data_IF_621453906358
#
_entry.id   IF_621453906358
#
_cell.length_a   1.000
_cell.length_b   1.000
_cell.length_c   1.000
_cell.angle_alpha   90.00
_cell.angle_beta   90.00
_cell.angle_gamma   90.00
#
_symmetry.space_group_name_H-M   'P 1'
#
loop_
_entity.id
_entity.type
_entity.pdbx_description
1 polymer ?
#
# COMPACT_ATOMS: atom_id res chain seq x y z
N UNK A 1 2.39 8.78 5.09
CA UNK A 1 1.14 8.19 5.14
C UNK A 1 0.08 8.48 6.70
N UNK A 2 1.11 7.99 7.79
CA UNK A 2 -0.11 8.29 8.96
C UNK A 2 -0.44 9.57 9.28
N UNK A 3 0.00 10.80 9.08
CA UNK A 3 -0.35 12.16 8.91
C UNK A 3 -1.40 12.33 8.36
N UNK A 4 -1.44 11.49 6.79
CA UNK A 4 -2.56 11.68 5.85
C UNK A 4 -3.93 10.92 6.06
N UNK A 5 -3.53 9.79 7.02
CA UNK A 5 -4.85 8.86 7.80
C UNK A 5 -5.49 9.71 8.81
N UNK A 6 -4.36 10.50 9.30
CA UNK A 6 -5.58 11.29 10.45
C UNK A 6 -5.93 12.32 9.49
N UNK A 7 -5.49 13.28 8.43
CA UNK A 7 -6.04 13.68 7.70
C UNK A 7 -7.39 13.79 7.30
N UNK A 8 -7.74 12.38 6.64
CA UNK A 8 -8.60 11.69 5.38
C UNK A 8 -9.70 11.42 6.96
N UNK A 9 -9.50 10.96 8.22
CA UNK A 9 -10.40 10.41 8.93
C UNK A 9 -11.02 11.88 9.47
N UNK A 10 -10.52 13.03 9.69
CA UNK A 10 -10.93 14.00 9.96
C UNK A 10 -11.51 14.39 9.52
N UNK A 11 -11.18 14.36 8.14
CA UNK A 11 -12.33 14.97 6.72
C UNK A 11 -13.84 14.12 6.55
N UNK A 12 -13.95 13.05 7.68
CA UNK A 12 -14.86 12.28 7.18
C UNK A 12 -15.19 11.61 5.47
N UNK A 13 -13.65 11.54 5.06
CA UNK A 13 -13.31 11.06 3.79
C UNK A 13 -14.24 9.43 3.47
N UNK A 14 -15.02 8.67 2.38
CA UNK A 14 -15.04 7.62 2.47
C UNK A 14 -14.73 6.37 2.89
N UNK A 15 -15.26 5.76 3.62
CA UNK A 15 -14.38 4.60 4.67
C UNK A 15 -14.05 3.64 4.03
N UNK A 16 -14.36 3.24 2.97
CA UNK A 16 -13.11 2.51 2.19
C UNK A 16 -12.12 2.53 1.68
N UNK A 17 -11.81 4.18 1.20
CA UNK A 17 -11.06 4.79 1.28
C UNK A 17 -9.83 5.08 2.58
N UNK A 18 -10.35 5.00 3.82
CA UNK A 18 -10.04 5.11 5.13
C UNK A 18 -9.10 3.98 5.33
N UNK A 19 -9.74 2.74 5.10
CA UNK A 19 -9.28 1.39 5.11
C UNK A 19 -8.02 0.82 4.38
N UNK A 20 -8.27 1.45 3.08
CA UNK A 20 -7.29 1.11 1.72
C UNK A 20 -6.38 1.80 2.49
N UNK A 21 -6.09 2.82 2.91
CA UNK A 21 -4.88 3.70 2.89
C UNK A 21 -4.15 2.88 4.62
N UNK A 22 -5.33 2.68 5.50
CA UNK A 22 -4.86 1.65 6.70
C UNK A 22 -4.38 0.48 6.54
N UNK A 23 -4.68 -0.18 5.71
CA UNK A 23 -4.06 -1.60 4.76
C UNK A 23 -2.96 -1.30 4.76
N UNK A 24 -2.53 -0.13 3.81
CA UNK A 24 -1.18 0.26 3.03
C UNK A 24 -0.16 0.53 4.15
N UNK A 25 -0.38 1.89 4.88
CA UNK A 25 0.08 1.89 6.74
C UNK A 25 0.31 0.71 7.26
N UNK A 26 -0.38 -0.43 7.27
CA UNK A 26 0.00 -1.35 8.40
C UNK A 26 0.81 -2.38 8.18
N UNK A 27 0.81 -2.44 6.55
CA UNK A 27 1.97 -2.91 5.76
C UNK A 27 3.34 -2.33 5.52
N UNK A 28 3.26 -1.44 5.29
CA UNK A 28 4.68 -0.62 5.34
C UNK A 28 4.95 -0.04 6.92
N UNK A 29 4.31 -0.49 7.89
CA UNK A 29 4.82 -0.56 9.64
C UNK A 29 5.07 -1.76 9.54
N UNK A 30 4.25 -2.88 9.35
CA UNK A 30 4.98 -4.41 9.35
C UNK A 30 6.39 -4.41 8.39
N UNK A 31 6.80 -4.29 7.48
CA UNK A 31 7.81 -4.52 6.87
C UNK A 31 8.75 -3.58 7.21
N UNK A 32 8.66 -2.17 7.78
CA UNK A 32 9.62 -1.29 8.38
C UNK A 32 10.21 -2.30 9.94
N UNK A 33 9.39 -3.09 10.84
CA UNK A 33 9.32 -3.71 11.67
C UNK A 33 10.18 -4.94 11.74
N UNK A 34 9.91 -5.78 10.61
CA UNK A 34 10.74 -7.06 10.16
C UNK A 34 12.38 -6.45 9.63
N UNK A 35 11.80 -5.75 8.76
CA UNK A 35 13.67 -4.59 8.20
C UNK A 35 14.72 -4.28 9.54
N UNK A 36 13.60 -3.73 10.96
CA UNK A 36 14.55 -3.64 12.15
C UNK A 36 15.43 -4.41 12.77
N UNK A 37 14.30 -5.51 13.36
CA UNK A 37 14.39 -6.39 14.11
C UNK A 37 14.92 -7.70 13.64
N UNK A 38 14.64 -8.39 12.42
CA UNK A 38 15.02 -9.59 12.08
C UNK A 38 16.42 -9.80 12.35
N UNK A 39 17.57 -8.48 11.64
CA UNK A 39 18.25 -8.46 11.82
C UNK A 39 19.42 -8.97 13.02
N UNK A 40 18.81 -8.51 13.95
CA UNK A 40 19.19 -8.77 15.55
C UNK A 40 18.23 -10.21 15.83
N UNK A 41 16.70 -10.36 16.03
CA UNK A 41 16.52 -11.47 16.10
C UNK A 41 16.62 -13.19 15.97
N UNK A 42 16.49 -12.77 14.38
CA UNK A 42 16.99 -13.99 13.18
C UNK A 42 18.31 -14.27 12.95
N UNK A 43 19.34 -13.25 12.93
CA UNK A 43 20.41 -12.90 12.81
C UNK A 43 20.93 -13.27 11.25
N UNK A 44 19.34 -12.55 10.94
CA UNK A 44 19.41 -12.72 9.02
C UNK A 44 19.62 -11.59 8.26
N UNK A 45 20.51 -10.87 8.59
CA UNK A 45 21.32 -9.90 8.46
C UNK A 45 22.54 -10.21 7.46
N UNK A 46 22.66 -9.23 6.21
CA UNK A 46 24.09 -10.18 5.32
C UNK A 46 25.30 -9.95 6.13
N UNK A 47 25.94 -10.99 5.79
CA UNK A 47 27.27 -11.04 6.09
C UNK A 47 28.30 -9.93 6.07
N UNK A 48 27.76 -9.20 5.42
CA UNK A 48 28.70 -7.44 4.98
C UNK A 48 27.99 -6.30 5.53
N UNK A 49 26.69 -6.96 6.21
CA UNK A 49 26.22 -5.45 7.19
C UNK A 49 27.16 -5.09 8.05
N UNK A 50 27.51 -3.49 7.85
CA UNK A 50 27.58 -3.15 8.52
C UNK A 50 27.50 -3.04 10.13
N UNK A 51 26.14 -2.99 10.68
CA UNK A 51 25.27 -3.89 11.82
C UNK A 51 24.28 -4.94 11.54
N UNK A 52 23.53 -5.46 12.57
CA UNK A 52 22.20 -6.50 12.42
C UNK A 52 21.10 -5.80 12.60
N UNK A 53 21.02 -4.08 13.08
CA UNK A 53 19.98 -3.63 13.02
C UNK A 53 19.80 -2.78 12.05
N UNK A 54 18.14 -2.58 11.03
CA UNK A 54 17.75 -2.02 10.13
C UNK A 54 18.10 -3.08 8.97
N UNK A 55 18.76 -3.90 9.12
CA UNK A 55 19.46 -4.94 7.77
C UNK A 55 18.98 -6.53 7.77
N UNK A 56 17.99 -6.66 8.16
CA UNK A 56 17.21 -8.12 8.67
C UNK A 56 16.80 -7.92 7.52
N UNK A 57 16.82 -8.91 6.83
CA UNK A 57 15.95 -9.39 5.70
C UNK A 57 14.72 -10.06 6.12
N UNK A 58 13.53 -8.90 5.50
CA UNK A 58 12.28 -9.59 5.47
C UNK A 58 11.83 -10.75 5.03
N UNK A 59 10.92 -11.74 5.97
CA UNK A 59 10.52 -13.34 5.42
C UNK A 59 9.61 -13.40 4.89
N UNK A 60 9.75 -13.88 4.10
CA UNK A 60 8.62 -13.90 2.92
C UNK A 60 8.24 -15.59 3.09
N UNK A 61 6.52 -15.00 3.31
CA UNK A 61 6.15 -16.62 3.79
C UNK A 61 5.09 -17.21 2.71
N UNK A 62 5.19 -16.13 1.47
CA UNK A 62 4.31 -16.81 0.71
C UNK A 62 4.75 -16.97 -0.82
N UNK A 63 4.61 -18.41 -0.95
CA UNK A 63 5.37 -18.49 -2.65
C UNK A 63 4.47 -18.97 -3.41
N UNK A 64 3.91 -18.39 -4.84
CA UNK A 64 2.80 -18.96 -5.31
C UNK A 64 3.46 -19.10 -6.51
N UNK A 65 3.68 -20.67 -7.34
CA UNK A 65 3.96 -20.99 -8.40
C UNK A 65 3.11 -21.37 -9.51
N UNK A 66 2.77 -19.69 -10.24
CA UNK A 66 2.19 -19.62 -11.42
C UNK A 66 2.59 -20.05 -12.90
N UNK A 67 4.03 -19.55 -12.76
CA UNK A 67 4.81 -19.66 -13.71
C UNK A 67 6.70 -19.04 -13.56
N UNK A 68 7.63 -20.68 -13.88
CA UNK A 68 8.16 -20.28 -13.91
C UNK A 68 9.41 -20.76 -14.80
N UNK A 69 9.91 -20.17 -15.64
CA UNK A 69 10.88 -20.54 -17.34
C UNK A 69 11.76 -19.42 -17.99
N UNK A 70 12.32 -20.34 -18.99
CA UNK A 70 13.05 -19.20 -19.90
C UNK A 70 12.29 -18.78 -20.32
N UNK A 71 11.97 -16.99 -20.76
CA UNK A 71 11.28 -16.33 -22.14
C UNK A 71 12.14 -16.73 -22.81
N UNK A 72 10.94 -16.88 -24.09
CA UNK A 72 11.27 -17.12 -25.53
C UNK A 72 12.50 -15.76 -26.04
N UNK A 73 13.71 -16.19 -26.67
CA UNK A 73 14.37 -15.19 -26.86
C UNK A 73 13.89 -14.23 -28.25
N UNK A 74 12.75 -14.52 -28.54
CA UNK A 74 12.18 -13.63 -29.09
C UNK A 74 11.44 -12.11 -28.87
N UNK A 75 11.54 -12.45 -27.82
CA UNK A 75 10.91 -11.46 -26.46
C UNK A 75 11.71 -10.29 -26.54
N UNK A 76 11.49 -9.46 -26.77
CA UNK A 76 12.55 -7.81 -26.90
C UNK A 76 12.66 -7.23 -25.55
N UNK A 77 14.06 -7.69 -25.39
CA UNK A 77 14.33 -7.12 -23.62
C UNK A 77 14.87 -8.19 -22.59
N UNK A 78 14.26 -8.82 -22.85
CA UNK A 78 14.28 -10.24 -21.53
C UNK A 78 14.04 -11.62 -22.09
N UNK A 79 13.85 -11.89 -23.71
CA UNK A 79 14.53 -12.83 -24.12
C UNK A 79 15.64 -13.97 -23.79
N UNK A 80 15.54 -15.09 -23.63
CA UNK A 80 16.68 -15.85 -22.96
C UNK A 80 16.97 -16.02 -21.69
N UNK A 81 16.00 -15.01 -20.65
CA UNK A 81 16.43 -15.13 -19.26
C UNK A 81 15.30 -15.60 -18.42
N UNK A 82 15.94 -16.50 -17.55
CA UNK A 82 15.11 -17.29 -16.09
C UNK A 82 13.99 -16.30 -15.85
N UNK A 83 12.94 -16.56 -15.83
CA UNK A 83 12.39 -15.63 -14.36
C UNK A 83 10.54 -16.33 -14.15
N UNK A 84 10.66 -15.78 -12.63
CA UNK A 84 9.46 -16.44 -12.24
C UNK A 84 8.12 -15.50 -12.06
N UNK A 85 7.37 -15.22 -13.02
CA UNK A 85 5.85 -14.76 -13.04
C UNK A 85 6.07 -14.00 -11.81
N UNK A 86 5.84 -14.63 -10.67
CA UNK A 86 5.23 -13.94 -9.55
C UNK A 86 6.28 -13.97 -8.23
N UNK A 87 6.94 -12.48 -7.37
CA UNK A 87 7.77 -12.81 -6.83
C UNK A 87 6.93 -13.36 -5.41
N UNK A 88 8.16 -14.35 -4.26
CA UNK A 88 7.76 -14.39 -3.29
C UNK A 88 7.45 -13.04 -2.50
N UNK A 89 6.35 -13.24 -1.68
CA UNK A 89 5.49 -12.12 -1.05
C UNK A 89 5.16 -12.29 0.37
N UNK A 90 4.91 -11.47 1.69
CA UNK A 90 4.71 -11.73 2.89
C UNK A 90 3.22 -11.10 2.85
N UNK A 91 2.51 -11.48 3.83
CA UNK A 91 1.29 -10.66 4.37
C UNK A 91 1.56 -8.98 4.17
N UNK A 92 2.28 -8.33 4.50
CA UNK A 92 2.83 -7.11 4.93
C UNK A 92 2.04 -6.56 3.38
N UNK A 93 3.40 -7.38 2.40
CA UNK A 93 3.16 -6.77 0.94
C UNK A 93 1.77 -6.96 0.54
N UNK A 94 1.28 -8.13 0.58
CA UNK A 94 0.14 -8.77 -0.01
C UNK A 94 -0.93 -7.52 0.65
N UNK A 95 -0.82 -6.67 1.63
CA UNK A 95 -2.17 -5.74 2.35
C UNK A 95 -1.87 -4.35 1.42
N UNK A 96 -0.22 -4.32 1.45
CA UNK A 96 -0.08 -3.23 0.93
C UNK A 96 -0.85 -3.19 -1.13
N UNK A 97 -0.41 -4.40 -1.56
CA UNK A 97 -0.58 -4.61 -2.87
C UNK A 97 -2.79 -4.30 -3.26
N UNK A 98 -3.01 -5.06 -1.82
CA UNK A 98 -4.65 -4.87 -2.31
C UNK A 98 -5.53 -4.11 -1.87
N UNK A 99 -4.81 -3.00 -0.65
CA UNK A 99 -4.93 -1.30 -0.57
C UNK A 99 -4.90 -0.90 -1.69
N UNK A 100 -4.11 -1.00 -2.68
CA UNK A 100 -3.89 0.45 -3.49
C UNK A 100 -4.58 -0.40 -4.43
N UNK A 101 -4.80 -1.80 -5.07
CA UNK A 101 -5.56 -2.47 -6.16
C UNK A 101 -6.89 -2.10 -6.12
N UNK A 102 -7.68 -2.11 -4.71
CA UNK A 102 -9.19 -1.16 -4.63
C UNK A 102 -8.97 0.24 -4.76
N UNK A 103 -8.07 0.65 -4.18
CA UNK A 103 -7.81 2.17 -4.34
C UNK A 103 -8.08 2.64 -6.26
N UNK A 104 -7.37 1.64 -6.77
CA UNK A 104 -7.53 2.06 -8.33
C UNK A 104 -8.69 1.95 -9.23
N UNK A 105 -9.13 1.08 -8.38
CA UNK A 105 -10.35 0.07 -9.19
C UNK A 105 -11.18 1.15 -8.43
N UNK A 106 -11.62 1.19 -7.16
CA UNK A 106 -13.05 2.09 -6.90
C UNK A 106 -12.51 3.86 -6.61
N UNK A 107 -11.57 3.94 -6.90
CA UNK A 107 -11.09 5.33 -7.12
C UNK A 107 -12.41 6.85 -7.70
N UNK A 108 -12.73 6.32 -8.87
CA UNK A 108 -14.28 7.10 -8.70
C UNK A 108 -14.83 7.61 -7.54
N UNK A 109 -15.81 6.17 -7.31
CA UNK A 109 -16.35 6.28 -6.41
C UNK A 109 -16.04 7.01 -5.13
N UNK A 110 -14.64 6.64 -4.74
CA UNK A 110 -13.93 7.06 -3.37
C UNK A 110 -13.69 8.82 -3.27
N UNK A 111 -14.16 9.65 -4.80
CA UNK A 111 -13.71 10.73 -4.68
C UNK A 111 -15.07 11.36 -4.83
N UNK A 112 -16.33 11.24 -5.61
CA UNK A 112 -17.30 11.33 -6.23
C UNK A 112 -18.27 11.73 -4.93
N UNK A 113 -17.84 10.98 -4.01
CA UNK A 113 -18.63 10.75 -3.07
C UNK A 113 -17.90 12.08 -1.67
N UNK A 114 -16.63 12.37 -2.11
CA UNK A 114 -16.42 13.81 -1.29
C UNK A 114 -16.59 14.88 -2.18
N UNK A 115 -16.90 15.04 -3.43
CA UNK A 115 -17.14 16.39 -4.23
C UNK A 115 -19.11 16.47 -3.68
N UNK A 116 -19.94 15.95 -3.46
CA UNK A 116 -21.10 16.04 -3.29
C UNK A 116 -21.48 16.09 -2.06
N UNK A 117 -20.60 15.98 -0.78
CA UNK A 117 -20.74 16.20 0.73
C UNK A 117 -19.89 17.95 0.48
N UNK A 118 -19.11 17.74 -0.07
CA UNK A 118 -18.61 19.10 -0.75
C UNK A 118 -19.42 20.58 -0.77
N UNK A 119 -20.28 19.87 -1.71
CA UNK A 119 -21.39 20.94 -2.28
C UNK A 119 -22.28 21.18 -1.67
N UNK A 120 -22.73 19.70 -0.64
CA UNK A 120 -23.91 19.91 -0.03
C UNK A 120 -23.55 21.27 1.46
N UNK A 121 -22.10 21.03 1.75
CA UNK A 121 -21.94 21.53 2.83
C UNK A 121 -21.74 23.30 2.15
N UNK A 122 -21.07 23.60 1.51
CA UNK A 122 -21.29 24.97 0.04
C UNK A 122 -22.61 25.07 0.44
N UNK A 123 -23.46 24.21 -0.15
CA UNK A 123 -24.98 24.86 -0.50
C UNK A 123 -25.77 25.36 1.04
N UNK A 124 -25.60 24.53 2.26
CA UNK A 124 -25.77 25.02 3.14
C UNK A 124 -25.52 26.19 3.72
N UNK A 125 -24.10 26.40 3.80
CA UNK A 125 -23.24 27.88 3.94
C UNK A 125 -24.03 28.65 3.47
N UNK A 126 -24.65 28.87 2.20
CA UNK A 126 -24.91 29.88 1.10
C UNK A 126 -26.32 30.33 1.53
N UNK A 127 -27.15 29.32 1.78
CA UNK A 127 -28.62 29.07 2.60
C UNK A 127 -28.38 29.82 4.04
N UNK A 128 -27.19 29.51 5.29
CA UNK A 128 -26.97 30.53 6.26
C UNK A 128 -26.89 31.63 6.03
N UNK A 129 -26.24 32.34 5.46
CA UNK A 129 -25.55 33.25 4.55
C UNK A 129 -26.87 34.27 4.07
N UNK A 130 -27.90 33.91 3.06
CA UNK A 130 -28.91 34.61 2.91
C UNK A 130 -30.64 35.23 3.65
N UNK A 131 -30.14 34.29 4.84
CA UNK A 131 -31.31 34.21 5.68
C UNK A 131 -30.83 35.12 6.97
N UNK A 132 -29.36 35.54 7.01
CA UNK A 132 -29.20 36.46 7.78
C UNK A 132 -29.18 37.97 7.34
N UNK A 133 -29.30 38.03 6.25
CA UNK A 133 -29.31 39.55 5.40
C UNK A 133 -30.74 39.87 5.52
#
# INVERSE_FOLDING_TARGET
IGYYLYYIINKKTHPGYIICIAMILGGAIGNLIDSVFYGVWLKNAPFNASTPWFHGQVVDMFYIDIWEGFIPGWVPLWGGSYTALWPIFNIADASIFVGVVIILIFQKRFFDEDIEIVEEEDEIQRQFIEKKD
#
